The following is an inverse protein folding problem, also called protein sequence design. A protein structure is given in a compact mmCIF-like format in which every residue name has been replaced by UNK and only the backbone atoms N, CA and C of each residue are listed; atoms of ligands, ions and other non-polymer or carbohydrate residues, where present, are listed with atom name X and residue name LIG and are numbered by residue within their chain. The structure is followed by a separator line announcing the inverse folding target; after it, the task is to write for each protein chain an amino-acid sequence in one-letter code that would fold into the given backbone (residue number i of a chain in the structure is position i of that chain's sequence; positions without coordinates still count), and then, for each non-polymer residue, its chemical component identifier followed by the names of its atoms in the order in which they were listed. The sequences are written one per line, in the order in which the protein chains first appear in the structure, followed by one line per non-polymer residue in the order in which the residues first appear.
data_IF_980730012478
#
_entry.id   IF_980730012478
#
_cell.length_a   1.000
_cell.length_b   1.000
_cell.length_c   1.000
_cell.angle_alpha   90.00
_cell.angle_beta   90.00
_cell.angle_gamma   90.00
#
_symmetry.space_group_name_H-M   'P 1'
#
loop_
_entity.id
_entity.type
_entity.pdbx_description
1 polymer ?
#
# COMPACT_ATOMS: atom_id res chain seq x y z
N UNK A 1 -60.24 4.20 11.57
CA UNK A 1 -58.63 3.77 12.47
C UNK A 1 -58.27 2.57 12.05
N UNK A 2 -57.38 2.62 10.75
CA UNK A 2 -56.86 0.73 10.22
C UNK A 2 -56.12 0.84 11.07
N UNK A 3 -55.52 -0.23 12.08
CA UNK A 3 -54.60 -0.37 12.65
C UNK A 3 -52.64 -0.52 11.68
N UNK A 4 -51.87 -0.47 12.15
CA UNK A 4 -50.89 -0.39 11.15
C UNK A 4 -50.59 -1.90 11.25
N UNK A 5 -50.60 -2.30 9.78
CA UNK A 5 -49.79 -3.74 9.68
C UNK A 5 -48.43 -3.97 10.23
N UNK A 6 -48.56 -5.10 11.06
CA UNK A 6 -47.51 -5.95 11.46
C UNK A 6 -46.26 -6.10 10.54
N UNK A 7 -45.25 -4.77 10.97
CA UNK A 7 -43.98 -5.43 10.13
C UNK A 7 -43.29 -6.69 10.70
N UNK A 8 -43.21 -7.65 9.21
CA UNK A 8 -42.98 -8.78 9.28
C UNK A 8 -41.45 -8.98 10.28
N UNK A 9 -41.57 -10.53 10.96
CA UNK A 9 -40.32 -10.90 11.52
C UNK A 9 -39.21 -10.19 10.99
N UNK A 10 -38.20 -10.02 11.61
CA UNK A 10 -36.63 -9.65 11.37
C UNK A 10 -36.11 -11.74 10.47
N UNK A 11 -35.83 -11.33 9.42
CA UNK A 11 -35.10 -12.93 8.92
C UNK A 11 -34.25 -13.42 9.80
N UNK A 12 -34.66 -14.68 10.96
CA UNK A 12 -33.53 -15.15 11.89
C UNK A 12 -32.07 -14.93 11.19
N UNK A 13 -31.56 -15.76 9.79
CA UNK A 13 -30.67 -16.65 9.50
C UNK A 13 -30.01 -14.97 9.12
N UNK A 14 -30.76 -13.14 9.00
CA UNK A 14 -30.07 -12.13 8.71
C UNK A 14 -29.37 -11.88 9.73
N UNK A 15 -30.58 -11.59 10.93
CA UNK A 15 -29.79 -11.12 12.01
C UNK A 15 -28.65 -12.15 12.44
N UNK A 16 -28.79 -13.78 12.27
CA UNK A 16 -27.66 -13.97 13.09
C UNK A 16 -26.20 -13.81 12.20
N UNK A 17 -26.36 -13.89 10.41
CA UNK A 17 -25.30 -13.61 9.53
C UNK A 17 -25.07 -11.88 10.18
N UNK A 18 -25.88 -10.89 10.19
CA UNK A 18 -25.31 -9.63 10.92
C UNK A 18 -24.75 -9.69 12.36
N UNK A 19 -25.33 -10.14 13.42
CA UNK A 19 -24.34 -10.76 14.49
C UNK A 19 -22.82 -11.10 13.94
N UNK A 20 -22.65 -12.26 13.58
CA UNK A 20 -21.90 -12.55 12.96
C UNK A 20 -20.30 -11.80 12.20
N UNK A 21 -20.75 -11.14 11.60
CA UNK A 21 -20.20 -9.52 10.58
C UNK A 21 -19.64 -8.56 11.87
N UNK A 22 -20.66 -8.52 12.74
CA UNK A 22 -20.52 -7.44 13.71
C UNK A 22 -19.37 -7.74 15.14
N UNK A 23 -19.17 -9.45 15.08
CA UNK A 23 -18.32 -9.81 16.26
C UNK A 23 -17.16 -9.75 15.36
N UNK A 24 -16.77 -10.26 14.15
CA UNK A 24 -15.42 -9.97 13.08
C UNK A 24 -14.96 -8.88 13.16
N UNK A 25 -15.57 -7.83 13.19
CA UNK A 25 -15.30 -6.45 13.28
C UNK A 25 -14.26 -6.20 14.25
N UNK A 26 -13.33 -5.56 13.97
CA UNK A 26 -11.80 -5.19 14.49
C UNK A 26 -12.15 -4.69 16.22
N UNK A 27 -13.21 -3.35 15.62
CA UNK A 27 -13.62 -2.57 17.17
C UNK A 27 -14.55 -4.16 18.05
N UNK A 28 -15.04 -4.96 18.08
CA UNK A 28 -15.77 -6.08 18.98
C UNK A 28 -14.70 -6.59 19.30
N UNK A 29 -13.53 -7.08 18.47
CA UNK A 29 -12.61 -7.75 18.74
C UNK A 29 -11.53 -7.41 20.00
N UNK A 30 -11.48 -6.19 19.96
CA UNK A 30 -10.52 -4.80 21.00
C UNK A 30 -11.43 -5.09 21.38
N UNK A 31 -12.44 -4.93 22.25
CA UNK A 31 -13.34 -4.81 23.29
C UNK A 31 -13.36 -5.95 24.48
N UNK A 32 -12.99 -7.36 23.69
CA UNK A 32 -13.32 -8.41 24.27
C UNK A 32 -11.98 -9.17 24.22
N UNK A 33 -11.61 -9.14 23.44
CA UNK A 33 -9.85 -9.63 23.18
C UNK A 33 -8.49 -9.16 23.42
N UNK A 34 -7.39 -9.17 24.15
CA UNK A 34 -6.41 -8.92 24.46
C UNK A 34 -5.80 -7.95 22.79
N UNK A 35 -5.91 -6.53 22.62
CA UNK A 35 -5.48 -6.02 21.93
C UNK A 35 -4.31 -6.01 20.86
N UNK A 36 -3.07 -6.32 22.22
CA UNK A 36 -1.52 -6.95 21.02
C UNK A 36 -2.19 -8.03 20.49
N UNK A 37 -2.75 -9.00 20.56
CA UNK A 37 -3.08 -10.45 19.82
C UNK A 37 -4.03 -9.85 18.78
N UNK A 38 -4.73 -9.23 18.81
CA UNK A 38 -5.80 -9.09 18.08
C UNK A 38 -5.35 -7.69 16.65
N UNK A 39 -4.42 -7.08 16.91
CA UNK A 39 -4.10 -5.90 16.29
C UNK A 39 -2.53 -7.09 15.35
N UNK A 40 -1.76 -8.52 16.15
CA UNK A 40 -0.95 -9.07 15.60
C UNK A 40 -1.74 -9.89 14.36
N UNK A 41 -3.00 -10.06 14.96
CA UNK A 41 -3.61 -11.49 13.61
C UNK A 41 -4.29 -10.75 12.69
N UNK A 42 -4.75 -9.04 13.12
CA UNK A 42 -4.94 -8.23 11.76
C UNK A 42 -3.70 -8.55 10.96
N UNK A 43 -2.56 -7.76 11.01
CA UNK A 43 -1.42 -7.54 10.41
C UNK A 43 -1.50 -8.58 10.04
N UNK A 44 -0.81 -9.66 10.42
CA UNK A 44 -0.10 -10.88 10.15
C UNK A 44 -1.33 -11.40 8.95
N UNK A 45 -2.61 -11.90 9.16
CA UNK A 45 -3.33 -12.15 8.23
C UNK A 45 -3.92 -11.54 6.91
N UNK A 46 -3.69 -9.91 7.38
CA UNK A 46 -4.41 -9.31 5.92
C UNK A 46 -3.23 -8.61 4.92
N UNK A 47 -2.11 -8.69 5.49
CA UNK A 47 -0.52 -8.62 4.96
C UNK A 47 -0.66 -9.78 4.84
N UNK A 48 -0.81 -11.20 4.72
CA UNK A 48 -0.01 -12.87 3.66
C UNK A 48 -1.06 -12.46 2.78
N UNK A 49 -2.34 -12.49 3.15
CA UNK A 49 -3.53 -12.58 2.15
C UNK A 49 -3.78 -11.26 0.82
N UNK A 50 -2.86 -10.07 1.33
CA UNK A 50 -2.84 -9.33 0.21
C UNK A 50 -1.49 -9.21 -0.66
N UNK A 51 -0.78 -9.84 -0.69
CA UNK A 51 0.68 -10.31 -0.66
C UNK A 51 0.44 -11.50 -1.28
N UNK A 52 -0.01 -12.18 -1.06
CA UNK A 52 -0.44 -13.80 -1.93
C UNK A 52 -0.82 -13.52 -2.61
N UNK A 53 -2.34 -12.63 -2.83
CA UNK A 53 -3.02 -12.39 -3.58
C UNK A 53 -2.35 -11.57 -5.41
N UNK A 54 -1.52 -10.54 -4.46
CA UNK A 54 -0.39 -9.68 -5.92
C UNK A 54 0.56 -10.81 -6.47
N UNK A 55 0.96 -11.73 -5.42
CA UNK A 55 1.65 -12.66 -5.81
C UNK A 55 1.48 -13.78 -6.49
N UNK A 56 -0.07 -14.51 -6.78
CA UNK A 56 -1.10 -15.03 -7.64
C UNK A 56 -0.91 -14.47 -9.07
N UNK A 57 -1.37 -13.36 -8.59
CA UNK A 57 -1.46 -13.01 -10.36
C UNK A 57 0.21 -12.19 -10.43
N UNK A 58 1.09 -11.88 -9.93
CA UNK A 58 2.43 -12.25 -10.78
C UNK A 58 2.65 -13.19 -11.64
N UNK A 59 2.42 -14.75 -10.89
CA UNK A 59 2.38 -16.02 -11.28
C UNK A 59 1.69 -16.26 -12.84
N UNK A 60 0.37 -15.90 -12.86
CA UNK A 60 -0.51 -16.24 -13.48
C UNK A 60 -0.18 -14.96 -14.98
N UNK A 61 0.37 -13.87 -14.55
CA UNK A 61 0.31 -12.52 -15.93
C UNK A 61 1.79 -12.88 -16.34
N UNK A 62 3.17 -13.61 -15.35
CA UNK A 62 4.60 -13.02 -15.60
C UNK A 62 4.93 -11.85 -16.05
N UNK A 63 4.24 -10.54 -15.18
CA UNK A 63 4.61 -9.59 -14.88
C UNK A 63 4.69 -9.23 -13.22
N UNK A 64 5.49 -8.43 -13.37
CA UNK A 64 6.12 -7.73 -11.51
C UNK A 64 5.05 -7.36 -11.29
N UNK A 65 3.84 -8.23 -10.54
CA UNK A 65 2.67 -7.50 -10.02
C UNK A 65 3.06 -7.52 -8.41
N UNK A 66 4.15 -8.19 -8.30
CA UNK A 66 4.94 -8.61 -6.19
C UNK A 66 6.51 -7.74 -6.40
N UNK A 67 6.79 -6.99 -5.85
CA UNK A 67 8.02 -6.37 -5.48
C UNK A 67 8.62 -5.85 -4.52
N UNK A 68 9.66 -5.73 -3.85
CA UNK A 68 10.04 -5.09 -2.24
C UNK A 68 9.16 -3.94 -1.47
N UNK A 69 9.04 -3.16 -2.38
CA UNK A 69 8.63 -2.06 -1.98
C UNK A 69 6.57 -2.35 -1.28
N UNK A 70 6.50 -2.98 -2.32
CA UNK A 70 4.73 -3.28 -2.02
C UNK A 70 4.96 -3.56 -0.26
N UNK A 71 5.66 -4.72 0.03
CA UNK A 71 5.99 -5.17 1.64
C UNK A 71 5.30 -3.86 2.69
N UNK A 72 6.25 -3.23 2.56
CA UNK A 72 6.44 -1.53 3.71
C UNK A 72 5.28 -1.15 3.50
N UNK A 73 4.69 -0.95 2.16
CA UNK A 73 3.18 -0.49 1.70
C UNK A 73 2.17 -1.36 2.54
N UNK A 74 1.99 -2.54 2.43
CA UNK A 74 0.71 -3.51 3.06
C UNK A 74 1.14 -3.32 4.42
N UNK A 75 2.46 -3.30 4.76
CA UNK A 75 2.77 -2.72 5.99
C UNK A 75 2.04 -1.57 7.04
N UNK A 76 2.62 -0.52 6.37
CA UNK A 76 1.80 0.54 6.31
C UNK A 76 0.18 0.37 6.34
N UNK A 77 -0.61 0.01 5.50
CA UNK A 77 -1.84 -0.24 5.17
C UNK A 77 -2.74 -0.95 6.65
N UNK A 78 -1.87 -2.01 6.72
CA UNK A 78 -2.53 -2.84 8.11
C UNK A 78 -2.14 -2.42 9.40
N UNK A 79 -1.07 -1.98 9.76
CA UNK A 79 -0.02 -1.70 10.94
C UNK A 79 -0.53 -0.09 11.41
N UNK A 80 -0.57 1.10 10.29
CA UNK A 80 -1.33 2.45 11.02
C UNK A 80 -2.01 2.85 9.94
N UNK A 81 -3.41 2.54 9.85
CA UNK A 81 -4.05 2.08 8.66
C UNK A 81 -4.27 3.94 8.55
N UNK A 82 -5.16 4.14 9.57
CA UNK A 82 -5.07 5.59 9.75
C UNK A 82 -4.28 6.66 9.12
N UNK A 83 -3.27 6.70 9.53
CA UNK A 83 -1.59 6.91 9.16
C UNK A 83 -2.15 7.64 7.39
N UNK A 84 -1.38 9.06 7.67
CA UNK A 84 -1.53 9.83 6.27
C UNK A 84 -0.63 9.26 5.42
N UNK A 85 0.88 8.18 5.34
CA UNK A 85 1.50 7.59 4.93
C UNK A 85 0.59 6.00 4.50
N UNK A 86 -0.69 6.17 5.24
CA UNK A 86 -1.03 4.72 4.81
C UNK A 86 -2.59 4.89 4.11
N UNK A 87 -2.43 6.25 3.67
CA UNK A 87 -3.97 7.01 2.80
C UNK A 87 -3.78 6.38 1.11
N UNK A 88 -4.63 6.07 0.00
CA UNK A 88 -4.66 5.38 -0.83
C UNK A 88 -3.81 6.79 -1.95
N UNK A 89 -3.88 8.03 -1.51
CA UNK A 89 -3.67 8.97 -2.48
C UNK A 89 -2.28 8.83 -2.32
N UNK A 90 -1.76 8.94 -0.93
CA UNK A 90 -0.21 9.01 -1.01
C UNK A 90 0.39 8.01 -1.34
N UNK A 91 0.36 6.55 -1.34
CA UNK A 91 0.45 5.40 -1.64
C UNK A 91 0.32 5.45 -3.18
N UNK A 92 -0.70 6.35 -3.47
CA UNK A 92 -0.20 5.97 -5.45
C UNK A 92 0.77 7.11 -6.22
N UNK A 93 0.51 8.66 -5.27
CA UNK A 93 0.92 9.19 -5.68
C UNK A 93 2.83 9.33 -5.47
N UNK A 94 3.18 8.85 -4.31
CA UNK A 94 4.21 8.58 -3.51
C UNK A 94 5.34 7.40 -4.58
N UNK A 95 4.29 6.13 -4.75
CA UNK A 95 5.24 5.46 -6.12
C UNK A 95 5.50 6.18 -7.06
N UNK A 96 4.13 6.96 -8.06
CA UNK A 96 4.57 7.25 -9.07
C UNK A 96 5.63 8.09 -9.05
N UNK A 97 5.47 9.12 -7.95
CA UNK A 97 7.07 10.00 -8.04
C UNK A 97 8.37 9.11 -7.59
N UNK A 98 8.19 8.11 -7.23
CA UNK A 98 9.13 7.47 -7.03
C UNK A 98 9.68 6.47 -8.39
N UNK A 99 8.81 6.31 -9.10
CA UNK A 99 8.89 5.61 -10.69
C UNK A 99 9.75 6.36 -11.49
N UNK A 100 8.74 7.39 -11.78
CA UNK A 100 9.42 8.71 -12.31
C UNK A 100 10.72 9.50 -12.12
N UNK A 101 11.39 9.56 -11.32
CA UNK A 101 12.39 10.11 -10.30
C UNK A 101 13.51 8.72 -10.88
N UNK A 102 13.03 7.51 -10.62
CA UNK A 102 13.93 6.91 -10.71
C UNK A 102 14.32 6.25 -11.85
N UNK A 103 13.26 6.11 -12.81
CA UNK A 103 13.42 5.83 -14.01
C UNK A 103 14.52 7.72 -14.75
N UNK A 104 13.97 8.77 -14.72
CA UNK A 104 14.32 9.85 -15.06
C UNK A 104 16.20 9.35 -14.90
N UNK A 105 16.31 8.97 -13.16
CA UNK A 105 18.00 9.32 -13.25
C UNK A 105 18.79 7.99 -13.75
N UNK A 106 17.88 6.87 -13.98
CA UNK A 106 18.50 5.49 -14.50
C UNK A 106 18.86 5.86 -16.00
N UNK A 107 18.13 6.81 -16.72
CA UNK A 107 18.21 7.06 -18.22
C UNK A 107 19.70 8.28 -17.87
N UNK A 108 19.27 9.05 -17.51
CA UNK A 108 20.23 10.44 -17.79
C UNK A 108 21.71 10.21 -17.18
N UNK A 109 21.71 9.02 -15.79
CA UNK A 109 23.10 8.47 -15.80
C UNK A 109 23.56 7.08 -16.65
N UNK A 110 22.80 7.05 -17.71
CA UNK A 110 23.52 5.92 -18.61
C UNK A 110 23.50 4.51 -18.15
N UNK A 111 22.73 4.43 -17.26
CA UNK A 111 22.95 3.00 -16.39
C UNK A 111 22.31 2.02 -17.14
N UNK A 112 22.59 0.72 -16.99
CA UNK A 112 22.70 -0.68 -17.93
C UNK A 112 21.51 -1.39 -16.39
N UNK A 113 20.83 -2.42 -17.14
CA UNK A 113 20.19 -3.00 -16.37
C UNK A 113 21.04 -3.64 -15.24
N UNK A 114 20.58 -4.16 -14.06
CA UNK A 114 20.89 -5.38 -12.89
C UNK A 114 21.40 -6.36 -13.39
N UNK A 115 22.39 -6.76 -13.39
CA UNK A 115 22.90 -8.29 -13.87
C UNK A 115 21.98 -9.36 -12.69
N UNK A 116 21.85 -10.27 -12.81
CA UNK A 116 21.21 -10.90 -12.36
C UNK A 116 22.07 -11.67 -10.94
N UNK A 117 21.41 -11.55 -10.02
CA UNK A 117 21.56 -11.60 -8.24
C UNK A 117 22.35 -11.27 -7.80
N UNK A 118 21.87 -9.21 -7.98
CA UNK A 118 22.77 -8.50 -6.91
C UNK A 118 23.68 -8.85 -7.36
N UNK A 119 25.04 -9.39 -8.13
CA UNK A 119 26.63 -9.80 -8.35
C UNK A 119 27.46 -8.51 -9.35
N UNK A 120 26.36 -7.28 -9.48
CA UNK A 120 27.05 -6.71 -10.21
C UNK A 120 27.59 -5.47 -9.33
N UNK A 121 28.65 -4.90 -10.05
CA UNK A 121 29.93 -4.17 -9.24
C UNK A 121 28.95 -2.96 -8.93
N UNK A 122 29.52 -2.24 -8.13
CA UNK A 122 29.05 -0.15 -7.94
C UNK A 122 29.67 0.33 -8.46
N UNK A 123 29.38 1.05 -9.11
CA UNK A 123 30.23 1.88 -9.86
C UNK A 123 29.50 3.21 -10.09
N UNK A 124 30.05 4.56 -10.56
CA UNK A 124 29.99 5.78 -10.59
C UNK A 124 28.35 6.70 -10.93
N UNK A 125 28.20 5.83 -12.09
CA UNK A 125 26.85 6.09 -12.24
C UNK A 125 25.96 5.30 -11.66
N UNK A 126 26.18 4.20 -10.93
CA UNK A 126 24.57 3.39 -9.90
C UNK A 126 24.58 4.22 -8.64
N UNK A 127 25.69 4.94 -8.58
CA UNK A 127 25.90 5.39 -7.21
C UNK A 127 25.06 7.07 -7.39
N UNK A 128 25.87 7.60 -8.27
CA UNK A 128 24.90 8.80 -8.88
C UNK A 128 23.12 8.93 -9.11
N UNK A 129 22.68 7.88 -10.24
CA UNK A 129 21.49 7.35 -9.90
C UNK A 129 20.73 7.63 -9.01
N UNK A 130 21.13 6.46 -7.79
CA UNK A 130 20.63 6.19 -6.78
C UNK A 130 20.38 7.24 -5.94
N UNK A 131 21.29 8.12 -5.58
CA UNK A 131 21.08 9.60 -4.89
C UNK A 131 20.22 10.33 -5.33
N UNK A 132 20.36 10.69 -6.42
CA UNK A 132 19.72 11.81 -7.81
C UNK A 132 18.56 11.12 -7.43
N UNK A 133 17.86 10.15 -7.73
CA UNK A 133 16.85 9.63 -7.74
C UNK A 133 16.08 9.91 -6.32
N UNK A 134 16.91 9.41 -5.35
CA UNK A 134 16.28 9.23 -3.94
C UNK A 134 16.19 10.47 -3.44
N UNK A 135 17.02 11.44 -3.34
CA UNK A 135 16.89 12.98 -3.81
C UNK A 135 15.60 13.55 -4.05
N UNK A 136 15.54 13.73 -5.59
CA UNK A 136 14.31 14.19 -5.85
C UNK A 136 13.20 13.68 -5.82
N UNK A 137 13.17 12.15 -5.44
CA UNK A 137 11.78 11.88 -5.10
C UNK A 137 11.59 11.75 -3.64
N UNK A 138 12.43 12.28 -2.65
CA UNK A 138 11.83 13.10 -1.34
C UNK A 138 11.83 14.57 -1.25
N UNK A 139 12.66 15.15 -2.17
CA UNK A 139 11.80 16.62 -2.51
C UNK A 139 11.15 16.68 -3.12
N UNK A 140 10.43 16.57 -4.25
CA UNK A 140 9.37 16.52 -5.04
C UNK A 140 7.68 15.82 -3.78
N UNK A 141 7.82 14.71 -3.08
CA UNK A 141 7.17 14.40 -2.25
C UNK A 141 6.38 15.33 -1.25
N UNK A 142 7.91 16.33 -0.95
CA UNK A 142 7.64 17.43 0.25
C UNK A 142 6.80 18.26 -0.49
N UNK A 143 7.09 18.91 -1.22
CA UNK A 143 6.58 19.91 -2.12
C UNK A 143 5.23 19.56 -2.70
N UNK A 144 4.78 18.54 -3.03
CA UNK A 144 3.07 18.04 -3.07
C UNK A 144 3.45 17.24 -2.01
N UNK A 145 3.24 17.75 -1.04
CA UNK A 145 2.55 17.00 0.22
C UNK A 145 2.07 15.65 0.13
N UNK A 146 2.78 14.77 -0.15
CA UNK A 146 2.57 13.52 -0.75
C UNK A 146 3.55 13.06 0.88
N UNK A 147 3.65 12.29 1.67
CA UNK A 147 4.09 11.15 2.74
C UNK A 147 3.87 9.89 2.28
N UNK A 148 4.66 9.16 1.90
CA UNK A 148 4.45 7.76 1.69
C UNK A 148 5.71 7.18 1.58
N UNK A 149 6.87 6.64 2.26
CA UNK A 149 8.04 6.24 3.16
C UNK A 149 8.88 4.86 1.81
N UNK A 150 7.75 4.39 1.87
CA UNK A 150 7.98 3.01 0.69
C UNK A 150 8.12 3.13 -0.40
N UNK A 151 8.03 4.39 -0.93
CA UNK A 151 8.07 5.02 -2.12
C UNK A 151 9.65 5.40 -2.57
N UNK A 152 10.65 5.68 -1.18
CA UNK A 152 11.95 5.64 -1.35
C UNK A 152 12.37 4.21 -2.00
N UNK A 153 11.89 2.83 -1.87
CA UNK A 153 12.55 1.22 -2.02
C UNK A 153 11.74 1.60 -3.23
N UNK A 154 10.83 1.98 -3.80
CA UNK A 154 10.51 1.78 -5.59
C UNK A 154 11.65 2.70 -6.31
N UNK A 155 11.79 3.91 -5.86
CA UNK A 155 12.82 4.58 -6.51
C UNK A 155 14.20 4.09 -6.82
N UNK A 156 14.55 3.39 -5.68
CA UNK A 156 15.96 2.49 -5.36
C UNK A 156 15.73 1.53 -6.16
N UNK A 157 14.36 0.88 -6.55
CA UNK A 157 14.84 -0.83 -7.04
C UNK A 157 14.89 -0.49 -8.56
N UNK A 158 13.85 0.91 -9.10
CA UNK A 158 14.21 1.54 -10.69
C UNK A 158 15.32 2.39 -10.94
N UNK A 159 15.74 2.99 -10.01
CA UNK A 159 16.91 3.93 -10.53
C UNK A 159 18.42 2.78 -10.41
N UNK A 160 18.59 1.52 -9.72
CA UNK A 160 19.48 0.74 -10.01
C UNK A 160 19.29 -0.46 -11.03
N UNK A 161 18.09 0.11 -11.64
CA UNK A 161 18.00 -0.72 -12.85
C UNK A 161 17.65 -2.37 -12.61
N UNK A 162 17.02 -2.36 -11.32
CA UNK A 162 16.73 -3.97 -11.16
C UNK A 162 15.29 -4.06 -11.75
N UNK A 163 14.02 -3.02 -11.90
CA UNK A 163 12.68 -3.22 -12.28
C UNK A 163 12.93 -1.73 -13.17
N UNK A 164 13.79 -1.44 -14.34
CA UNK A 164 13.86 -0.38 -14.80
C UNK A 164 13.50 -0.38 -16.62
N UNK A 165 13.17 -2.05 -16.99
CA UNK A 165 12.16 -2.22 -18.17
C UNK A 165 11.03 -1.37 -18.28
N UNK A 166 10.65 -0.31 -19.33
CA UNK A 166 9.46 0.90 -19.20
C UNK A 166 8.15 0.03 -19.57
N UNK A 167 7.85 -1.09 -19.73
CA UNK A 167 6.82 -2.02 -19.73
C UNK A 167 6.77 -2.50 -18.24
N UNK A 168 7.31 -2.57 -17.23
CA UNK A 168 7.24 -2.43 -15.95
C UNK A 168 6.50 -1.63 -14.99
N UNK A 169 6.85 -0.45 -15.35
CA UNK A 169 6.61 1.15 -14.20
C UNK A 169 5.59 1.03 -14.32
N UNK A 170 4.14 0.82 -15.65
CA UNK A 170 2.88 0.88 -15.41
C UNK A 170 2.03 -0.67 -14.76
N UNK A 171 2.51 -1.55 -14.65
CA UNK A 171 2.68 -2.76 -13.94
C UNK A 171 2.64 -2.70 -12.47
N UNK A 172 4.06 -1.57 -11.86
CA UNK A 172 4.49 -1.81 -10.69
C UNK A 172 3.21 -0.46 -10.19
N UNK A 173 2.59 0.64 -11.16
CA UNK A 173 1.65 1.45 -10.30
C UNK A 173 0.15 0.94 -9.92
N UNK A 174 -0.41 0.16 -10.89
CA UNK A 174 -1.30 -0.56 -11.23
C UNK A 174 -1.43 -1.86 -9.27
N UNK A 175 -0.10 -2.17 -9.46
CA UNK A 175 0.29 -3.45 -8.23
C UNK A 175 0.03 -2.83 -6.99
N UNK A 176 0.22 -1.49 -6.81
CA UNK A 176 0.06 -0.35 -6.00
C UNK A 176 -1.50 0.19 -5.91
N UNK A 177 -2.19 0.22 -6.89
CA UNK A 177 -3.33 0.50 -6.89
C UNK A 177 -4.67 -0.53 -6.41
N UNK A 178 -4.12 -1.86 -6.70
CA UNK A 178 -4.89 -3.01 -6.51
C UNK A 178 -4.47 -3.35 -4.71
N UNK A 179 -3.21 -3.10 -4.38
CA UNK A 179 -3.38 -3.55 -3.21
C UNK A 179 -3.50 -2.00 -2.16
N UNK A 180 -3.57 -0.57 -2.71
CA UNK A 180 -4.56 0.15 -1.56
C UNK A 180 -6.48 0.01 -1.99
N UNK A 181 -6.71 -0.61 -2.83
CA UNK A 181 -7.88 -1.14 -3.18
C UNK A 181 -8.76 -1.81 -2.02
N UNK A 182 -7.26 -3.30 -2.38
CA UNK A 182 -7.48 -4.44 -1.34
C UNK A 182 -6.98 -3.52 -0.01
N UNK A 183 -6.76 -2.80 0.36
CA UNK A 183 -6.38 -2.13 1.85
C UNK A 183 -7.72 -1.42 2.32
N UNK A 184 -8.11 -0.52 1.51
CA UNK A 184 -9.70 0.11 1.65
C UNK A 184 -10.86 -1.13 1.76
N UNK A 185 -10.90 -1.81 1.32
CA UNK A 185 -11.95 -2.71 1.72
C UNK A 185 -11.85 -3.01 2.73
N UNK A 186 -10.23 -4.03 3.08
CA UNK A 186 -9.99 -5.08 4.17
C UNK A 186 -10.74 -3.97 5.68
N UNK A 187 -9.88 -2.41 6.02
CA UNK A 187 -10.13 -2.14 6.71
C UNK A 187 -11.37 -1.55 6.70
N UNK A 188 -11.88 -0.98 5.97
CA UNK A 188 -13.42 -0.63 5.76
C UNK A 188 -14.61 -1.86 6.57
N UNK A 189 -14.33 -3.01 5.90
CA UNK A 189 -15.19 -4.15 6.61
C UNK A 189 -14.60 -4.33 7.89
N UNK A 190 -14.06 -4.24 8.74
CA UNK A 190 -12.81 -4.43 9.88
C UNK A 190 -13.61 -3.09 10.84
N UNK A 191 -14.69 -2.32 10.01
CA UNK A 191 -14.90 -1.14 10.89
C UNK A 191 -14.31 -0.03 11.13
N UNK A 192 -13.26 0.33 10.62
CA UNK A 192 -11.97 1.15 10.68
C UNK A 192 -12.45 2.23 9.79
N UNK A 193 -12.38 4.05 9.92
CA UNK A 193 -12.75 4.91 8.83
C UNK A 193 -11.91 5.32 8.31
N UNK A 194 -11.12 4.31 7.97
CA UNK A 194 -10.08 4.33 6.11
C UNK A 194 -10.54 4.97 5.39
N UNK A 195 -9.48 6.05 4.99
CA UNK A 195 -10.12 7.38 3.74
C UNK A 195 -9.64 6.92 2.87
N UNK A 196 -11.00 7.25 1.73
CA UNK A 196 -11.28 6.74 0.49
C UNK A 196 -9.91 7.67 -0.41
N UNK A 197 -9.63 8.62 0.34
CA UNK A 197 -8.72 9.25 -0.63
C UNK A 197 -7.54 9.71 0.01
N UNK A 198 -7.55 10.65 0.66
CA UNK A 198 -6.80 11.65 1.65
C UNK A 198 -7.13 11.30 3.37
N UNK A 199 -5.76 11.48 3.62
CA UNK A 199 -6.36 11.10 5.49
C UNK A 199 -7.11 12.22 6.37
N UNK A 200 -8.27 11.94 7.16
CA UNK A 200 -8.24 13.61 7.72
C UNK A 200 -7.76 14.02 8.80
N UNK A 201 -6.69 13.05 9.44
CA UNK A 201 -6.07 13.30 10.40
C UNK A 201 -4.90 14.22 10.36
N UNK A 202 -4.80 15.16 11.18
CA UNK A 202 -4.32 16.41 10.81
C UNK A 202 -2.58 15.77 11.26
N UNK A 203 -1.74 16.18 10.45
CA UNK A 203 0.13 16.29 10.80
C UNK A 203 0.01 17.15 11.89
N UNK A 204 0.09 15.93 13.05
CA UNK A 204 0.64 16.52 14.21
C UNK A 204 2.22 16.63 14.05
N UNK A 205 3.10 17.71 14.15
CA UNK A 205 4.11 17.97 13.69
C UNK A 205 4.42 18.06 12.55
N UNK A 206 3.62 18.61 11.73
CA UNK A 206 4.21 19.14 9.92
C UNK A 206 5.15 20.82 9.72
N UNK A 207 6.44 20.27 9.36
CA UNK A 207 7.19 21.16 8.41
C UNK A 207 6.31 21.72 7.91
N UNK A 208 6.39 23.09 7.63
CA UNK A 208 5.72 24.54 7.44
C UNK A 208 5.58 24.10 5.92
#
# INVERSE_FOLDING_TARGET
MKKPNPTPPPNHIAAHVFSLIERLRLGWLLAHLPAKSVWAAYVALNSFATIALLTLLALLTHSPFVFPSLGPTAYLFFFTPLAESASPRNALFGHAIGLICGFAAYKVTGMHPFPEGFSGEVYWPRILASALALSLTGAIMVLLRVNHPPAGATTMIVSLGILAKPSYLPVIEIAVGLLAVQAFAINRLAGLPYPVWRSQTPVIGGHP
#
